data_IF_238974467004
#
_entry.id   IF_238974467004
#
_cell.length_a   1.000
_cell.length_b   1.000
_cell.length_c   1.000
_cell.angle_alpha   90.00
_cell.angle_beta   90.00
_cell.angle_gamma   90.00
#
_symmetry.space_group_name_H-M   'P 1'
#
loop_
_entity.id
_entity.type
_entity.pdbx_description
1 polymer ?
#
# COMPACT_ATOMS: atom_id res chain seq x y z
N UNK A 1 29.14 -22.46 16.13
CA UNK A 1 29.49 -21.56 14.53
C UNK A 1 28.11 -21.92 13.54
N UNK A 2 27.55 -20.52 13.73
CA UNK A 2 25.72 -20.46 12.53
C UNK A 2 25.89 -20.77 11.07
N UNK A 3 25.54 -21.24 10.40
CA UNK A 3 24.79 -22.11 9.30
C UNK A 3 24.32 -20.58 8.78
N UNK A 4 25.43 -21.03 7.60
CA UNK A 4 24.46 -19.68 6.30
C UNK A 4 23.90 -20.89 5.48
N UNK A 5 22.12 -19.96 5.80
CA UNK A 5 21.57 -20.50 4.88
C UNK A 5 20.44 -19.36 4.30
N UNK A 6 19.79 -19.55 3.24
CA UNK A 6 18.84 -19.03 2.45
C UNK A 6 17.47 -19.17 2.93
N UNK A 7 16.96 -17.97 3.33
CA UNK A 7 15.58 -18.16 4.00
C UNK A 7 14.21 -16.77 3.73
N UNK A 8 13.22 -16.74 2.91
CA UNK A 8 12.28 -15.75 3.14
C UNK A 8 12.01 -15.84 4.82
N UNK A 9 12.16 -14.40 4.96
CA UNK A 9 11.94 -13.80 6.37
C UNK A 9 10.56 -12.71 6.14
N UNK A 10 9.72 -12.90 7.12
CA UNK A 10 8.39 -12.17 6.88
C UNK A 10 8.55 -11.34 8.23
N UNK A 11 8.11 -10.50 8.24
CA UNK A 11 6.96 -9.61 9.38
C UNK A 11 5.99 -9.07 8.87
N UNK A 12 5.10 -9.12 9.29
CA UNK A 12 3.49 -9.09 9.79
C UNK A 12 2.90 -8.18 11.24
N UNK A 13 2.88 -6.78 10.80
CA UNK A 13 2.21 -6.28 12.04
C UNK A 13 0.80 -5.45 11.79
N UNK A 14 -0.01 -5.23 12.86
CA UNK A 14 -1.11 -4.80 12.90
C UNK A 14 -1.04 -3.42 13.00
N UNK A 15 -1.64 -2.46 11.77
CA UNK A 15 -1.63 -1.36 11.68
C UNK A 15 -2.35 -0.12 12.49
N UNK A 16 -1.70 0.41 13.35
CA UNK A 16 -2.40 0.83 13.99
C UNK A 16 -3.14 0.57 15.26
N UNK A 17 -2.07 -0.15 15.82
CA UNK A 17 -2.06 -0.97 17.48
C UNK A 17 -2.44 0.03 18.86
N UNK A 18 -1.96 0.89 18.31
CA UNK A 18 -1.45 2.10 19.47
C UNK A 18 -3.23 2.51 19.44
N UNK A 19 -3.64 3.12 18.65
CA UNK A 19 -4.78 3.73 18.12
C UNK A 19 -6.58 2.89 18.91
N UNK A 20 -5.96 1.08 18.80
CA UNK A 20 -7.01 0.17 19.35
C UNK A 20 -7.22 0.33 20.15
N UNK A 21 -5.57 0.76 21.20
CA UNK A 21 -5.94 0.84 22.83
C UNK A 21 -6.42 1.84 22.82
N UNK A 22 -6.41 3.45 22.31
CA UNK A 22 -7.32 4.25 22.31
C UNK A 22 -8.51 4.55 22.36
N UNK A 23 -9.09 3.74 21.22
CA UNK A 23 -10.58 3.51 21.17
C UNK A 23 -11.35 2.77 21.75
N UNK A 24 -10.72 1.34 22.36
CA UNK A 24 -11.33 0.07 22.95
C UNK A 24 -11.31 -0.03 24.31
N UNK A 25 -9.91 0.27 24.64
CA UNK A 25 -9.43 -0.05 25.85
C UNK A 25 -8.86 -0.85 25.85
N UNK A 26 -7.49 -0.88 27.14
CA UNK A 26 -7.15 -2.35 27.20
C UNK A 26 -7.04 -3.20 26.93
N UNK A 27 -7.66 -4.15 27.68
CA UNK A 27 -8.45 -5.60 27.36
C UNK A 27 -8.98 -6.02 26.08
N UNK A 28 -9.37 -5.07 25.80
CA UNK A 28 -10.12 -5.43 24.38
C UNK A 28 -8.94 -5.00 23.04
N UNK A 29 -8.10 -4.10 23.51
CA UNK A 29 -7.60 -3.82 22.42
C UNK A 29 -6.34 -5.12 22.36
N UNK A 30 -5.70 -5.08 23.30
CA UNK A 30 -4.74 -6.47 23.83
C UNK A 30 -5.49 -8.06 23.53
N UNK A 31 -6.67 -8.18 23.44
CA UNK A 31 -7.14 -9.24 23.45
C UNK A 31 -7.47 -9.46 21.68
N UNK A 32 -7.56 -8.29 21.01
CA UNK A 32 -7.32 -8.07 19.45
C UNK A 32 -6.21 -8.52 18.57
N UNK A 33 -5.31 -7.67 19.46
CA UNK A 33 -4.00 -7.97 19.17
C UNK A 33 -3.33 -9.14 19.28
N UNK A 34 -4.21 -10.07 20.09
CA UNK A 34 -3.72 -10.98 21.00
C UNK A 34 -4.37 -12.74 19.44
N UNK A 35 -5.47 -12.00 19.20
CA UNK A 35 -5.99 -12.79 17.70
C UNK A 35 -5.11 -12.59 16.56
N UNK A 36 -5.33 -11.37 16.50
CA UNK A 36 -4.28 -10.83 15.24
C UNK A 36 -2.64 -12.02 15.07
N UNK A 37 -2.10 -11.58 16.09
CA UNK A 37 -1.02 -12.59 16.55
C UNK A 37 -0.75 -14.10 16.19
N UNK A 38 -2.57 -14.48 16.61
CA UNK A 38 -2.71 -16.13 16.80
C UNK A 38 -2.97 -16.57 15.16
N UNK A 39 -3.89 -15.66 14.70
CA UNK A 39 -3.80 -15.63 13.43
C UNK A 39 -2.77 -15.78 12.67
N UNK A 40 -2.09 -15.36 12.78
CA UNK A 40 -0.31 -14.64 11.74
C UNK A 40 0.46 -16.06 11.94
N UNK A 41 0.25 -16.85 13.33
CA UNK A 41 1.58 -17.76 14.11
C UNK A 41 0.24 -18.77 12.89
N UNK A 42 -0.41 -19.11 13.48
CA UNK A 42 -1.28 -20.04 12.45
C UNK A 42 -0.77 -20.34 10.86
N UNK A 43 -1.23 -19.25 10.40
CA UNK A 43 -0.95 -19.33 9.03
C UNK A 43 0.42 -19.65 8.88
N UNK A 44 1.16 -19.01 9.47
CA UNK A 44 2.95 -19.04 9.37
C UNK A 44 3.36 -21.02 9.20
N UNK A 45 2.47 -21.83 10.53
CA UNK A 45 2.76 -23.21 10.73
C UNK A 45 2.92 -23.94 9.80
N UNK A 46 1.31 -23.11 8.95
CA UNK A 46 0.17 -24.22 8.10
C UNK A 46 1.09 -24.03 7.00
N UNK A 47 1.61 -22.60 6.31
CA UNK A 47 2.77 -22.74 5.34
C UNK A 47 4.00 -23.05 5.70
N UNK A 48 4.40 -23.77 6.56
CA UNK A 48 5.70 -24.70 6.46
C UNK A 48 6.97 -23.41 7.24
N UNK A 49 6.58 -22.66 7.62
CA UNK A 49 7.09 -21.69 8.49
C UNK A 49 7.54 -21.63 9.54
N UNK A 50 8.52 -20.92 10.85
CA UNK A 50 8.78 -21.32 11.62
C UNK A 50 8.69 -19.70 12.46
N UNK A 51 7.73 -19.49 13.13
CA UNK A 51 7.85 -17.94 13.78
C UNK A 51 9.03 -17.70 15.08
N UNK A 52 9.64 -16.78 14.67
CA UNK A 52 11.49 -16.69 15.11
C UNK A 52 10.70 -16.13 16.87
N UNK A 53 10.30 -14.88 16.42
CA UNK A 53 9.57 -13.98 17.37
C UNK A 53 8.41 -12.93 17.71
N UNK A 54 7.91 -12.68 18.59
CA UNK A 54 6.46 -11.63 18.19
C UNK A 54 7.24 -10.51 19.05
N UNK A 55 6.96 -9.16 18.75
CA UNK A 55 7.33 -8.27 18.99
C UNK A 55 6.65 -7.23 19.34
N UNK A 56 5.40 -7.26 20.68
CA UNK A 56 4.36 -6.61 20.68
C UNK A 56 3.25 -7.19 20.14
N UNK A 57 3.07 -5.93 18.37
CA UNK A 57 1.80 -6.61 17.56
C UNK A 57 2.46 -6.99 16.46
N UNK A 58 3.79 -7.62 16.39
CA UNK A 58 4.60 -7.44 14.74
C UNK A 58 4.70 -9.00 15.42
N UNK A 59 5.27 -9.43 14.14
CA UNK A 59 4.95 -11.13 14.13
C UNK A 59 6.72 -11.61 12.99
N UNK A 60 7.49 -11.62 13.74
CA UNK A 60 8.42 -12.32 12.59
C UNK A 60 8.90 -13.90 12.25
N UNK A 61 8.81 -14.08 11.09
CA UNK A 61 8.69 -15.30 10.46
C UNK A 61 9.79 -16.02 9.47
N UNK A 62 10.19 -16.92 9.62
CA UNK A 62 11.16 -17.31 8.24
C UNK A 62 10.39 -18.53 7.57
N UNK A 63 10.53 -18.92 6.77
CA UNK A 63 10.39 -20.02 5.71
C UNK A 63 11.34 -20.24 4.59
N UNK A 64 10.77 -21.48 4.07
CA UNK A 64 12.54 -21.75 2.93
C UNK A 64 12.12 -21.60 1.99
N UNK A 65 11.18 -21.41 1.56
CA UNK A 65 10.70 -20.73 0.01
C UNK A 65 9.98 -19.32 -0.11
N UNK A 66 10.32 -18.53 -0.94
CA UNK A 66 9.54 -17.09 -0.94
C UNK A 66 8.16 -17.29 -1.20
N UNK A 67 7.71 -18.43 -2.16
CA UNK A 67 6.33 -18.96 -2.39
C UNK A 67 5.77 -19.53 -1.04
N UNK A 68 6.60 -20.21 -0.18
CA UNK A 68 6.07 -20.54 1.66
C UNK A 68 5.38 -19.23 1.93
N UNK A 69 6.27 -17.96 1.77
CA UNK A 69 5.90 -16.61 3.01
C UNK A 69 5.22 -16.13 2.02
N UNK A 70 4.86 -15.79 0.44
CA UNK A 70 3.90 -15.19 0.19
C UNK A 70 2.75 -16.26 0.31
N UNK A 71 2.56 -17.18 0.52
CA UNK A 71 1.08 -18.12 0.64
C UNK A 71 0.91 -17.98 2.31
N UNK A 72 1.78 -17.90 2.97
CA UNK A 72 1.60 -17.09 4.57
C UNK A 72 1.06 -16.06 4.57
N UNK A 73 1.53 -15.22 3.96
CA UNK A 73 1.26 -13.74 3.84
C UNK A 73 0.05 -13.33 3.47
N UNK A 74 -0.78 -13.88 2.39
CA UNK A 74 -2.01 -14.26 1.93
C UNK A 74 -3.03 -14.18 2.22
N UNK A 75 -2.97 -15.63 3.00
CA UNK A 75 -3.42 -16.33 3.92
C UNK A 75 -3.68 -15.35 5.07
N UNK A 76 -2.68 -14.88 5.89
CA UNK A 76 -2.64 -13.89 7.05
C UNK A 76 -3.88 -12.45 6.70
N UNK A 77 -3.70 -12.31 5.89
CA UNK A 77 -4.43 -11.17 4.95
C UNK A 77 -5.97 -11.16 4.83
N UNK A 78 -5.91 -12.82 4.15
CA UNK A 78 -7.28 -12.90 3.89
C UNK A 78 -7.90 -13.48 5.49
N UNK A 79 -7.12 -14.14 5.96
CA UNK A 79 -7.92 -14.24 7.42
C UNK A 79 -8.83 -13.30 8.40
N UNK A 80 -7.68 -12.23 8.82
CA UNK A 80 -7.38 -11.28 9.34
C UNK A 80 -8.56 -10.14 9.04
N UNK A 81 -8.61 -10.03 7.30
CA UNK A 81 -10.10 -9.05 7.06
C UNK A 81 -11.26 -9.49 6.95
N UNK A 82 -11.32 -11.01 7.20
CA UNK A 82 -12.86 -12.05 6.89
C UNK A 82 -13.18 -12.16 8.48
N UNK A 83 -12.38 -12.21 9.32
CA UNK A 83 -11.97 -12.51 10.68
C UNK A 83 -13.39 -11.63 11.41
N UNK A 84 -14.32 -12.35 11.62
CA UNK A 84 -15.87 -11.58 12.85
C UNK A 84 -15.70 -10.98 13.33
N UNK A 85 -14.49 -11.49 14.63
CA UNK A 85 -14.33 -10.75 15.88
C UNK A 85 -13.23 -9.31 15.86
N UNK A 86 -12.14 -8.96 14.25
CA UNK A 86 -10.98 -8.11 14.05
C UNK A 86 -11.64 -7.01 13.42
N UNK A 87 -12.93 -6.63 14.22
CA UNK A 87 -13.44 -5.11 13.84
C UNK A 87 -13.94 -4.07 15.04
N UNK A 88 -12.93 -2.88 14.38
CA UNK A 88 -13.32 -1.70 14.91
C UNK A 88 -14.40 -1.21 14.33
N UNK A 89 -15.73 -0.28 14.82
CA UNK A 89 -16.23 0.45 14.55
C UNK A 89 -16.78 -0.14 13.04
N UNK A 90 -16.89 -0.95 12.76
CA UNK A 90 -17.88 -2.06 11.17
C UNK A 90 -16.42 -2.13 10.58
N UNK A 91 -15.74 -1.73 10.53
CA UNK A 91 -13.98 -1.98 9.41
C UNK A 91 -13.63 -2.67 10.15
N UNK A 92 -12.42 -3.98 9.35
CA UNK A 92 -11.89 -4.73 9.69
C UNK A 92 -10.06 -4.20 10.31
N UNK A 93 -9.87 -5.29 11.36
CA UNK A 93 -8.07 -4.71 11.55
C UNK A 93 -7.75 -4.45 9.94
N UNK A 94 -6.58 -4.20 10.15
CA UNK A 94 -5.64 -4.12 8.90
C UNK A 94 -4.04 -4.51 9.23
N UNK A 95 -3.62 -5.54 8.59
CA UNK A 95 -2.52 -6.08 8.74
C UNK A 95 -1.59 -5.24 7.79
N UNK A 96 0.20 -4.85 7.89
CA UNK A 96 0.52 -4.55 6.59
C UNK A 96 1.79 -6.04 6.83
N UNK A 97 2.51 -6.48 5.88
CA UNK A 97 3.59 -7.66 5.44
C UNK A 97 4.38 -6.88 4.81
N UNK A 98 6.27 -7.29 5.30
CA UNK A 98 7.05 -7.12 4.76
C UNK A 98 7.46 -8.93 4.39
N UNK A 99 8.13 -8.80 3.12
CA UNK A 99 8.93 -10.01 3.01
C UNK A 99 10.38 -9.76 2.15
N UNK A 100 11.52 -10.60 2.37
CA UNK A 100 12.29 -10.41 1.61
C UNK A 100 13.28 -11.90 2.18
N UNK A 101 13.65 -12.27 0.28
CA UNK A 101 14.64 -13.86 0.69
C UNK A 101 15.99 -13.41 0.36
N UNK A 102 16.63 -14.10 1.18
CA UNK A 102 17.90 -13.96 1.39
C UNK A 102 18.71 -14.54 2.13
N UNK A 103 19.76 -14.46 2.13
CA UNK A 103 21.10 -15.14 3.33
C UNK A 103 21.22 -14.67 4.56
N UNK A 104 20.53 -15.46 5.83
CA UNK A 104 20.76 -15.06 7.26
C UNK A 104 21.38 -16.09 7.83
N UNK A 105 22.32 -15.80 8.88
CA UNK A 105 22.98 -16.70 9.89
C UNK A 105 21.87 -17.49 10.86
N UNK A 106 21.45 -18.28 11.35
CA UNK A 106 21.14 -18.89 12.20
C UNK A 106 21.54 -19.15 13.73
N UNK A 107 21.16 -18.60 14.53
CA UNK A 107 22.33 -18.67 15.68
C UNK A 107 21.21 -18.63 17.17
N UNK A 108 20.91 -19.69 18.05
CA UNK A 108 20.37 -19.78 19.47
C UNK A 108 18.80 -19.68 19.19
N UNK A 109 18.02 -20.21 18.16
CA UNK A 109 16.55 -19.99 17.89
C UNK A 109 16.35 -18.59 17.00
N UNK A 110 17.24 -18.16 16.69
CA UNK A 110 17.54 -16.59 16.74
C UNK A 110 18.02 -16.14 14.81
N UNK A 111 17.79 -15.12 14.39
CA UNK A 111 17.95 -15.41 12.93
C UNK A 111 18.51 -13.84 12.66
N UNK A 112 19.75 -13.75 12.13
CA UNK A 112 20.39 -12.48 11.85
C UNK A 112 21.28 -11.98 10.31
N UNK A 113 21.07 -11.07 10.45
CA UNK A 113 21.93 -10.63 8.35
C UNK A 113 21.05 -9.68 8.25
N UNK A 114 21.81 -8.91 7.29
CA UNK A 114 20.84 -7.79 6.31
C UNK A 114 20.01 -8.28 5.62
N UNK A 115 19.61 -9.75 5.17
CA UNK A 115 18.30 -9.81 4.42
C UNK A 115 17.22 -9.52 6.07
N UNK A 116 17.22 -9.57 7.41
CA UNK A 116 16.51 -9.53 8.43
C UNK A 116 15.93 -7.91 8.13
N UNK A 117 17.01 -7.40 8.08
CA UNK A 117 16.55 -6.07 8.38
C UNK A 117 15.89 -5.01 7.03
N UNK A 118 16.38 -6.27 6.14
CA UNK A 118 15.75 -5.58 4.84
C UNK A 118 13.82 -6.09 4.89
N UNK A 119 13.87 -6.88 4.84
CA UNK A 119 12.12 -7.78 5.57
C UNK A 119 12.03 -6.95 6.25
N UNK A 120 11.91 -6.19 7.39
CA UNK A 120 11.60 -5.58 8.44
C UNK A 120 11.17 -4.01 7.80
N UNK A 121 11.94 -3.78 7.33
CA UNK A 121 12.05 -2.26 6.00
C UNK A 121 11.14 -2.16 5.08
N UNK A 122 10.78 -3.30 4.54
CA UNK A 122 9.78 -3.76 3.61
C UNK A 122 8.49 -3.78 4.59
N UNK A 123 8.02 -4.00 5.44
CA UNK A 123 6.83 -3.97 6.30
C UNK A 123 6.72 -2.51 6.84
N UNK A 124 7.95 -1.45 6.97
CA UNK A 124 7.81 0.11 7.20
C UNK A 124 6.89 0.41 5.79
N UNK A 125 7.34 0.13 4.75
CA UNK A 125 7.02 0.63 3.32
C UNK A 125 5.78 0.65 2.97
N UNK A 126 5.03 -0.91 4.09
CA UNK A 126 3.96 -1.60 3.04
C UNK A 126 2.64 -0.63 3.96
N UNK A 127 1.52 -0.30 3.36
CA UNK A 127 0.36 0.21 3.78
C UNK A 127 -0.42 -0.79 4.40
N UNK A 128 -1.71 -0.21 5.18
CA UNK A 128 -2.26 -1.42 5.34
C UNK A 128 -3.10 -1.93 4.42
N UNK A 129 -3.16 -3.69 4.40
CA UNK A 129 -3.06 -4.63 3.58
C UNK A 129 -2.93 -5.11 2.52
N UNK A 130 -1.45 -3.79 2.81
CA UNK A 130 -0.29 -4.46 1.47
C UNK A 130 0.54 -5.92 2.15
N UNK A 131 1.19 -5.93 0.93
CA UNK A 131 2.06 -7.28 1.47
C UNK A 131 3.62 -6.57 0.02
N UNK A 132 3.87 -6.19 1.09
CA UNK A 132 6.01 -5.60 0.45
C UNK A 132 6.70 -6.61 -0.21
N UNK A 133 7.40 -6.93 -0.80
CA UNK A 133 8.71 -7.56 -1.41
C UNK A 133 9.90 -6.97 -2.19
N UNK A 134 10.27 -7.45 -2.16
CA UNK A 134 11.34 -7.00 -3.10
C UNK A 134 12.14 -7.79 -4.15
N UNK A 135 12.83 -7.11 -5.22
CA UNK A 135 13.45 -7.68 -6.59
C UNK A 135 14.19 -9.12 -6.68
N UNK A 136 15.00 -8.97 -5.39
CA UNK A 136 15.55 -10.51 -4.90
C UNK A 136 14.43 -11.71 -4.66
N UNK A 137 13.63 -11.54 -3.86
CA UNK A 137 12.73 -12.05 -3.86
C UNK A 137 11.49 -12.80 -5.10
N UNK A 138 11.43 -11.87 -5.63
CA UNK A 138 10.26 -11.98 -7.12
C UNK A 138 10.97 -12.59 -7.63
N UNK A 139 12.46 -12.55 -7.99
CA UNK A 139 13.31 -13.44 -8.76
C UNK A 139 13.17 -15.12 -8.48
N UNK A 140 13.18 -15.70 -6.84
CA UNK A 140 12.73 -16.47 -6.69
C UNK A 140 11.29 -16.89 -6.75
N UNK A 141 10.28 -16.61 -6.62
CA UNK A 141 9.02 -17.30 -7.22
C UNK A 141 8.82 -18.27 -7.77
N UNK A 142 7.44 -18.44 -8.01
CA UNK A 142 6.82 -19.06 -9.13
C UNK A 142 6.27 -18.55 -10.13
N UNK A 143 6.05 -18.97 -11.05
CA UNK A 143 5.91 -17.72 -12.42
C UNK A 143 4.20 -17.05 -11.82
N UNK A 144 3.53 -17.90 -11.13
CA UNK A 144 1.84 -17.51 -10.64
C UNK A 144 2.28 -16.39 -9.52
N UNK A 145 3.13 -16.51 -8.49
CA UNK A 145 3.38 -15.43 -7.45
C UNK A 145 3.49 -14.19 -8.39
N UNK A 146 5.36 -14.39 -9.39
CA UNK A 146 5.92 -13.32 -9.74
C UNK A 146 4.79 -12.48 -10.92
N UNK A 147 3.72 -13.03 -11.39
CA UNK A 147 2.33 -12.73 -12.20
C UNK A 147 1.86 -11.64 -11.16
N UNK A 148 1.50 -11.88 -10.23
CA UNK A 148 0.97 -11.09 -8.89
C UNK A 148 2.13 -10.47 -8.53
N UNK A 149 3.20 -10.09 -8.59
CA UNK A 149 3.71 -8.70 -8.26
C UNK A 149 3.91 -7.42 -8.95
N UNK A 150 3.69 -6.59 -8.53
CA UNK A 150 3.70 -5.24 -9.00
C UNK A 150 4.49 -4.46 -8.41
N UNK A 151 5.54 -3.68 -9.09
CA UNK A 151 6.68 -2.99 -8.66
C UNK A 151 5.62 -1.62 -8.29
N UNK A 152 6.17 -1.23 -7.31
CA UNK A 152 5.45 0.29 -6.50
C UNK A 152 6.66 1.44 -6.26
N UNK A 153 8.11 1.29 -6.17
CA UNK A 153 9.06 2.40 -6.02
C UNK A 153 10.54 1.74 -6.10
N UNK A 154 11.22 2.56 -5.95
CA UNK A 154 12.67 2.41 -5.63
C UNK A 154 13.47 2.94 -4.62
N UNK A 155 13.77 2.20 -3.61
CA UNK A 155 13.96 3.15 -2.16
C UNK A 155 15.56 2.61 -2.08
N UNK A 156 16.11 4.22 -1.65
CA UNK A 156 17.61 3.93 -1.53
C UNK A 156 17.78 3.37 0.31
N UNK A 157 18.55 2.24 0.61
CA UNK A 157 18.82 1.99 2.03
C UNK A 157 19.75 2.65 2.33
N UNK A 158 19.27 3.13 3.14
CA UNK A 158 20.46 4.25 4.26
C UNK A 158 21.61 3.35 4.39
N UNK A 159 22.57 3.61 4.15
CA UNK A 159 23.60 3.13 4.76
C UNK A 159 24.82 1.67 3.89
N UNK A 160 23.87 1.24 2.71
CA UNK A 160 24.39 0.26 1.81
C UNK A 160 24.26 1.01 0.14
N UNK A 161 23.86 2.52 0.14
CA UNK A 161 24.36 2.79 -1.03
C UNK A 161 23.73 1.99 -2.16
N UNK A 162 22.80 1.23 -1.86
CA UNK A 162 22.04 -0.06 -3.19
C UNK A 162 20.93 0.71 -3.19
N UNK A 163 20.28 0.89 -4.52
CA UNK A 163 18.63 0.93 -4.70
C UNK A 163 18.31 -0.45 -4.78
N UNK A 164 16.92 -0.30 -3.94
CA UNK A 164 15.97 -1.58 -4.19
C UNK A 164 14.47 -1.55 -4.53
N UNK A 165 14.73 -2.30 -5.34
CA UNK A 165 13.35 -2.03 -6.32
C UNK A 165 12.18 -3.07 -5.47
N UNK A 166 11.32 -2.34 -5.20
CA UNK A 166 9.61 -2.45 -3.94
C UNK A 166 9.15 -2.91 -4.98
N UNK A 167 8.40 -4.05 -4.99
CA UNK A 167 6.84 -4.65 -5.71
C UNK A 167 5.95 -4.79 -4.44
N UNK A 168 4.92 -4.52 -5.07
CA UNK A 168 3.49 -5.14 -3.83
C UNK A 168 3.14 -6.41 -4.67
N UNK A 169 2.81 -7.10 -3.62
CA UNK A 169 2.15 -8.39 -3.89
C UNK A 169 0.47 -8.22 -3.85
N UNK A 170 -0.19 -8.93 -5.01
CA UNK A 170 -1.54 -8.60 -5.32
C UNK A 170 -1.91 -10.08 -4.74
N UNK A 171 -2.27 -10.30 -3.35
CA UNK A 171 -3.07 -11.32 -2.47
C UNK A 171 -4.24 -11.77 -2.61
N UNK A 172 -5.03 -10.55 -3.51
CA UNK A 172 -6.63 -11.05 -3.61
C UNK A 172 -6.61 -11.63 -5.03
N UNK A 173 -7.36 -12.31 -5.18
CA UNK A 173 -7.60 -13.09 -6.77
C UNK A 173 -8.70 -11.70 -7.62
N UNK A 174 -9.85 -10.95 -6.77
CA UNK A 174 -10.19 -10.00 -7.67
C UNK A 174 -8.48 -8.88 -8.27
N UNK A 175 -7.62 -8.28 -8.13
CA UNK A 175 -7.06 -7.89 -8.10
C UNK A 175 -5.69 -8.72 -9.67
N UNK A 176 -5.67 -10.12 -9.34
CA UNK A 176 -4.78 -10.61 -10.46
C UNK A 176 -5.53 -11.06 -11.89
N UNK A 177 -7.11 -11.22 -11.97
CA UNK A 177 -7.53 -11.13 -12.69
C UNK A 177 -7.69 -9.54 -14.03
N UNK A 178 -7.09 -8.52 -13.75
CA UNK A 178 -6.94 -7.82 -15.06
C UNK A 178 -5.19 -7.86 -15.00
N UNK A 179 -4.63 -9.28 -14.82
CA UNK A 179 -3.40 -9.17 -15.37
C UNK A 179 -3.24 -10.39 -16.09
N UNK A 180 -3.90 -11.49 -16.70
CA UNK A 180 -3.98 -12.65 -18.01
C UNK A 180 -4.15 -11.96 -18.86
N UNK A 181 -3.27 -12.21 -20.10
CA UNK A 181 -3.82 -12.00 -21.52
C UNK A 181 -4.58 -13.13 -21.61
N UNK A 182 -5.87 -13.25 -21.87
CA UNK A 182 -6.87 -14.42 -22.38
C UNK A 182 -6.66 -15.58 -22.24
N UNK A 183 -7.23 -16.09 -21.60
CA UNK A 183 -8.24 -17.74 -21.67
C UNK A 183 -9.71 -17.32 -22.14
N UNK A 184 -10.14 -17.52 -22.86
CA UNK A 184 -11.64 -17.22 -23.47
C UNK A 184 -12.79 -17.79 -22.33
N UNK A 185 -13.66 -17.04 -22.15
CA UNK A 185 -14.35 -17.19 -21.12
C UNK A 185 -14.92 -15.55 -20.63
N UNK A 186 -16.12 -15.36 -21.02
CA UNK A 186 -16.89 -13.95 -21.40
C UNK A 186 -16.53 -13.06 -20.33
N UNK A 187 -16.16 -12.02 -20.77
CA UNK A 187 -15.63 -10.89 -20.63
C UNK A 187 -16.32 -10.12 -19.93
N UNK A 188 -16.80 -9.96 -19.00
CA UNK A 188 -17.81 -8.74 -18.26
C UNK A 188 -16.76 -7.70 -18.33
N UNK A 189 -17.08 -6.59 -19.17
CA UNK A 189 -16.66 -5.61 -19.31
C UNK A 189 -16.31 -4.60 -18.32
N UNK A 190 -14.50 -5.00 -18.02
CA UNK A 190 -13.77 -4.30 -17.71
C UNK A 190 -14.19 -2.23 -17.55
N UNK A 191 -14.77 -1.78 -16.38
CA UNK A 191 -15.45 -0.60 -16.57
C UNK A 191 -14.31 0.35 -16.58
N UNK A 192 -13.61 0.62 -17.52
CA UNK A 192 -12.75 1.72 -17.70
C UNK A 192 -12.35 2.91 -16.86
N UNK A 193 -12.32 3.04 -16.12
CA UNK A 193 -12.13 4.65 -15.35
C UNK A 193 -11.64 5.73 -15.73
N UNK A 194 -12.34 6.76 -16.34
CA UNK A 194 -11.47 8.04 -16.75
C UNK A 194 -11.56 9.27 -15.87
N UNK A 195 -10.61 10.05 -15.75
CA UNK A 195 -10.63 11.65 -14.38
C UNK A 195 -10.08 12.37 -15.33
N UNK A 196 -11.18 13.56 -15.45
CA UNK A 196 -10.90 15.06 -16.43
C UNK A 196 -10.63 15.59 -15.20
N UNK A 197 -9.28 16.49 -15.16
CA UNK A 197 -8.65 17.15 -14.41
C UNK A 197 -8.68 18.64 -15.53
N UNK A 198 -9.46 19.60 -15.30
CA UNK A 198 -9.43 21.02 -15.61
C UNK A 198 -9.06 22.32 -14.94
N UNK A 199 -8.07 23.32 -15.35
CA UNK A 199 -7.76 23.88 -15.06
C UNK A 199 -8.15 25.13 -15.84
N UNK A 200 -8.11 26.33 -15.45
CA UNK A 200 -8.70 27.45 -16.93
C UNK A 200 -7.85 27.74 -18.09
N UNK A 201 -6.37 27.11 -18.13
CA UNK A 201 -6.22 26.51 -19.59
C UNK A 201 -5.99 25.63 -19.93
N UNK A 202 -6.05 24.50 -19.34
CA UNK A 202 -5.43 22.97 -19.50
C UNK A 202 -7.02 21.79 -19.10
N UNK A 203 -7.01 21.10 -20.04
CA UNK A 203 -7.60 19.90 -19.37
C UNK A 203 -6.63 18.61 -19.76
N UNK A 204 -6.60 18.11 -18.53
CA UNK A 204 -5.82 16.38 -18.29
C UNK A 204 -7.12 15.61 -18.11
N UNK A 205 -6.14 14.50 -18.77
CA UNK A 205 -6.86 12.81 -18.73
C UNK A 205 -6.15 12.05 -17.76
N UNK A 206 -6.81 11.09 -16.63
CA UNK A 206 -5.99 10.47 -16.37
C UNK A 206 -6.64 9.15 -16.57
N UNK A 207 -6.16 8.03 -17.10
CA UNK A 207 -6.27 6.77 -17.58
C UNK A 207 -5.11 6.21 -17.61
N UNK A 208 -5.87 4.70 -17.70
CA UNK A 208 -4.82 3.67 -17.84
C UNK A 208 -3.71 3.96 -18.48
N UNK A 209 -3.60 5.01 -19.45
CA UNK A 209 -2.23 4.79 -20.46
C UNK A 209 -1.65 6.25 -19.58
N UNK A 210 -2.11 7.18 -19.01
CA UNK A 210 -1.75 8.01 -18.60
C UNK A 210 -2.31 8.41 -16.38
N UNK A 211 -1.00 6.82 -15.92
CA UNK A 211 -2.08 6.56 -14.68
C UNK A 211 -1.90 7.51 -13.42
N UNK A 212 -0.48 8.60 -13.80
CA UNK A 212 -0.50 9.41 -12.40
C UNK A 212 -0.37 10.56 -13.24
N UNK A 213 -0.69 12.16 -12.51
CA UNK A 213 -0.63 13.50 -12.83
C UNK A 213 0.12 14.20 -11.66
N UNK A 214 0.67 14.58 -11.56
CA UNK A 214 1.67 15.64 -10.70
C UNK A 214 0.97 16.83 -10.74
N UNK A 215 0.52 17.37 -9.51
CA UNK A 215 0.10 18.75 -9.29
C UNK A 215 1.05 19.80 -8.04
N UNK A 216 1.31 21.10 -8.68
CA UNK A 216 2.24 22.04 -7.92
C UNK A 216 2.76 23.15 -8.77
N UNK A 217 3.43 23.79 -7.91
CA UNK A 217 3.80 25.39 -8.88
C UNK A 217 4.77 25.42 -9.53
N UNK A 218 6.09 24.27 -9.85
CA UNK A 218 6.93 24.11 -10.38
C UNK A 218 6.47 23.45 -11.72
N UNK A 219 7.51 24.17 -12.62
CA UNK A 219 7.04 24.12 -13.80
C UNK A 219 7.07 22.89 -14.77
N UNK A 220 8.07 22.11 -13.93
CA UNK A 220 8.37 20.22 -14.34
C UNK A 220 6.67 19.79 -13.66
N UNK A 221 5.86 19.80 -13.38
CA UNK A 221 4.61 19.42 -13.33
C UNK A 221 3.32 19.30 -13.93
N UNK A 222 2.97 18.10 -14.54
CA UNK A 222 1.64 17.83 -15.09
C UNK A 222 0.59 18.74 -15.43
N UNK A 223 0.45 19.25 -13.84
CA UNK A 223 -0.77 20.57 -13.88
C UNK A 223 -0.15 21.55 -12.90
N UNK A 224 0.41 22.61 -13.80
CA UNK A 224 1.26 24.11 -12.80
C UNK A 224 0.63 24.36 -12.55
N UNK A 225 -0.11 25.61 -11.05
CA UNK A 225 -0.96 25.81 -10.58
C UNK A 225 0.13 27.06 -9.97
N UNK A 226 0.27 28.29 -9.97
CA UNK A 226 1.27 29.49 -9.36
C UNK A 226 0.46 29.82 -7.99
N UNK A 227 1.22 29.80 -6.96
CA UNK A 227 0.55 30.51 -6.02
C UNK A 227 1.46 30.70 -4.41
N UNK A 228 1.34 31.57 -3.61
CA UNK A 228 2.38 31.49 -2.43
C UNK A 228 2.35 29.96 -1.45
N UNK A 229 0.85 29.65 -1.20
CA UNK A 229 0.50 28.30 -0.44
C UNK A 229 0.62 27.25 -0.87
N UNK A 230 1.19 27.36 -2.45
CA UNK A 230 1.28 25.75 -2.96
C UNK A 230 2.87 25.46 -3.21
N UNK A 231 2.94 24.12 -2.89
CA UNK A 231 4.56 23.44 -2.74
C UNK A 231 5.29 23.39 -4.54
N UNK A 232 6.25 23.07 -4.35
CA UNK A 232 6.66 22.67 -6.10
C UNK A 232 5.93 21.87 -6.44
N UNK A 233 6.15 20.76 -5.51
CA UNK A 233 5.11 19.27 -5.75
C UNK A 233 4.16 19.51 -4.53
N UNK A 234 3.00 20.00 -4.69
CA UNK A 234 1.86 19.72 -3.86
C UNK A 234 0.95 18.32 -3.82
N UNK A 235 0.49 17.69 -4.82
CA UNK A 235 -0.04 16.54 -4.92
C UNK A 235 0.11 15.81 -5.91
N UNK A 236 -0.38 14.95 -5.97
CA UNK A 236 -0.31 13.54 -6.86
C UNK A 236 -1.32 13.11 -7.15
N UNK A 237 -2.06 12.93 -8.30
CA UNK A 237 -3.24 12.18 -8.61
C UNK A 237 -3.15 11.15 -9.37
N UNK A 238 -3.38 9.38 -8.92
CA UNK A 238 -3.30 8.60 -9.54
C UNK A 238 -4.50 7.41 -9.50
N UNK A 239 -3.84 6.64 -10.41
CA UNK A 239 -5.08 5.46 -10.54
C UNK A 239 -4.59 4.37 -9.92
N UNK A 240 -5.30 4.01 -8.42
CA UNK A 240 -5.20 3.12 -7.83
C UNK A 240 -6.49 2.19 -7.61
N UNK A 241 -6.32 0.90 -8.02
CA UNK A 241 -7.89 -0.15 -7.87
C UNK A 241 -8.75 0.18 -8.66
N UNK A 242 -8.91 0.69 -9.69
CA UNK A 242 -9.66 1.51 -10.58
C UNK A 242 -10.30 2.42 -9.96
N UNK A 243 -9.53 3.66 -9.27
CA UNK A 243 -10.29 4.47 -7.93
C UNK A 243 -9.21 5.33 -8.24
N UNK A 244 -9.08 6.59 -8.78
CA UNK A 244 -8.69 8.32 -8.36
C UNK A 244 -8.20 8.10 -7.13
N UNK A 245 -7.16 8.64 -6.69
CA UNK A 245 -6.60 8.86 -5.02
C UNK A 245 -5.50 9.72 -5.46
N UNK A 246 -5.66 10.77 -4.74
CA UNK A 246 -5.01 12.11 -4.13
C UNK A 246 -4.05 11.86 -2.87
N UNK A 247 -2.74 11.77 -3.59
CA UNK A 247 -1.99 11.87 -2.49
C UNK A 247 -1.52 13.25 -1.81
N UNK A 248 -1.48 14.16 -1.26
CA UNK A 248 -1.13 15.15 -0.79
C UNK A 248 0.21 15.02 -0.52
N UNK A 249 1.52 16.03 -0.59
CA UNK A 249 2.86 15.97 -0.06
C UNK A 249 3.30 17.36 0.25
N UNK A 250 2.26 18.46 0.78
CA UNK A 250 2.39 19.67 0.40
C UNK A 250 2.78 20.14 1.71
N UNK A 251 3.06 21.25 2.21
CA UNK A 251 3.26 21.65 3.69
C UNK A 251 1.61 22.59 3.45
N UNK A 252 0.85 23.02 2.96
CA UNK A 252 -0.23 23.65 3.31
C UNK A 252 -1.64 23.12 3.40
N UNK A 253 -1.74 21.75 2.82
CA UNK A 253 -2.84 20.80 2.44
C UNK A 253 -3.37 20.92 1.32
N UNK A 254 -4.61 20.12 1.04
CA UNK A 254 -5.26 20.28 -0.44
C UNK A 254 -6.17 20.01 0.17
N UNK A 255 -7.76 20.72 -0.24
CA UNK A 255 -8.74 20.73 -0.27
C UNK A 255 -9.41 20.32 -1.00
N UNK A 256 -10.54 19.28 -1.23
CA UNK A 256 -11.49 18.78 -1.90
C UNK A 256 -12.82 19.02 -1.72
N UNK A 257 -13.67 19.47 -2.51
CA UNK A 257 -14.89 20.00 -2.62
C UNK A 257 -15.64 18.91 -3.57
N UNK A 258 -16.63 17.87 -2.89
CA UNK A 258 -17.80 17.37 -4.14
C UNK A 258 -19.06 18.37 -4.41
N UNK A 259 -19.50 17.63 -5.63
CA UNK A 259 -20.92 18.23 -6.09
C UNK A 259 -21.86 18.40 -5.03
N UNK A 260 -21.73 17.11 -4.44
CA UNK A 260 -22.61 17.27 -3.31
C UNK A 260 -22.08 18.19 -1.96
N UNK A 261 -21.68 18.75 -2.08
CA UNK A 261 -21.19 19.54 -0.80
C UNK A 261 -20.82 18.99 0.29
N UNK A 262 -19.61 17.72 0.39
CA UNK A 262 -18.72 17.34 0.91
C UNK A 262 -17.88 18.05 0.75
N UNK A 263 -16.99 18.69 1.99
CA UNK A 263 -15.34 19.22 2.13
C UNK A 263 -14.84 17.99 2.25
N UNK A 264 -13.33 17.82 1.88
CA UNK A 264 -12.55 17.07 2.86
C UNK A 264 -11.31 17.50 2.66
N UNK A 265 -10.45 17.60 3.77
CA UNK A 265 -8.55 18.30 3.90
C UNK A 265 -7.62 16.80 3.87
N UNK A 266 -7.00 17.32 3.54
CA UNK A 266 -5.42 16.07 3.40
C UNK A 266 -4.22 16.83 3.18
N UNK A 267 -3.54 16.38 4.19
CA UNK A 267 -2.17 16.77 4.48
C UNK A 267 -1.45 15.84 4.73
N UNK A 268 -0.61 15.64 3.97
CA UNK A 268 0.94 14.42 3.97
C UNK A 268 -0.30 12.90 4.32
N UNK A 269 -1.70 12.57 3.08
CA UNK A 269 -2.39 11.97 3.10
C UNK A 269 -2.68 11.38 2.13
N UNK A 270 -3.70 10.53 1.88
CA UNK A 270 -4.16 10.42 0.58
C UNK A 270 -5.61 10.22 0.55
N UNK A 271 -6.47 10.59 0.06
CA UNK A 271 -7.76 10.94 -0.34
C UNK A 271 -8.13 9.77 -1.35
N UNK A 272 -9.17 9.16 -1.62
CA UNK A 272 -9.98 9.05 -2.47
C UNK A 272 -10.82 9.80 -3.06
N UNK A 273 -10.92 10.25 -4.74
CA UNK A 273 -11.74 11.36 -5.44
C UNK A 273 -12.70 10.43 -6.05
N UNK A 274 -13.81 10.80 -5.84
CA UNK A 274 -15.13 10.12 -6.64
C UNK A 274 -16.10 10.76 -7.46
N UNK A 275 -17.29 10.91 -8.40
CA UNK A 275 -17.69 11.80 -8.83
C UNK A 275 -17.05 13.58 -9.25
N UNK A 276 -17.99 14.20 -9.07
CA UNK A 276 -17.11 15.60 -9.67
C UNK A 276 -16.88 16.50 -8.53
N UNK A 277 -16.27 17.39 -8.78
CA UNK A 277 -15.59 18.54 -7.45
C UNK A 277 -14.69 19.58 -8.23
N UNK A 278 -14.20 20.13 -7.23
CA UNK A 278 -13.31 21.25 -7.16
C UNK A 278 -11.85 20.55 -5.79
N UNK A 279 -10.92 20.69 -6.70
CA UNK A 279 -9.39 20.71 -5.79
C UNK A 279 -8.77 22.06 -5.38
N UNK A 280 -8.66 23.12 -3.94
CA UNK A 280 -7.97 23.74 -3.99
C UNK A 280 -6.68 23.45 -3.28
N UNK A 281 -5.52 23.66 -3.36
CA UNK A 281 -4.05 23.83 -3.25
C UNK A 281 -4.03 24.83 -1.78
N UNK A 282 -3.69 24.58 -0.85
CA UNK A 282 -3.68 25.02 0.29
C UNK A 282 -4.41 26.09 0.86
N UNK A 283 -5.60 26.64 0.23
CA UNK A 283 -6.67 26.87 0.61
C UNK A 283 -8.28 26.28 -0.03
N UNK A 284 -9.28 26.49 0.44
CA UNK A 284 -10.62 25.72 0.06
C UNK A 284 -10.65 26.51 -1.39
N UNK A 285 -11.16 25.48 -2.38
CA UNK A 285 -11.57 25.93 -3.83
C UNK A 285 -12.54 26.99 -3.99
N UNK A 286 -11.95 27.89 -5.08
CA UNK A 286 -13.08 28.94 -5.17
C UNK A 286 -13.97 28.70 -6.69
N UNK A 287 -14.78 29.01 -6.63
CA UNK A 287 -15.59 29.07 -8.27
C UNK A 287 -14.79 29.89 -9.24
N UNK A 288 -13.99 29.50 -10.32
CA UNK A 288 -13.87 31.02 -11.46
C UNK A 288 -11.98 31.11 -10.97
N UNK A 289 -11.84 30.57 -9.59
CA UNK A 289 -10.25 30.80 -9.87
C UNK A 289 -9.23 30.06 -10.33
N UNK A 290 -8.20 31.11 -10.91
CA UNK A 290 -7.25 29.86 -11.75
C UNK A 290 -6.05 28.87 -10.77
N UNK A 291 -6.83 29.45 -9.40
CA UNK A 291 -5.71 27.97 -8.54
C UNK A 291 -6.88 27.42 -8.03
N UNK A 292 -8.11 26.74 -8.77
CA UNK A 292 -9.11 25.82 -8.71
C UNK A 292 -8.98 24.55 -9.69
N UNK A 293 -8.86 23.59 -9.27
CA UNK A 293 -9.01 22.64 -10.47
C UNK A 293 -10.56 21.66 -9.86
N UNK A 294 -11.06 21.61 -11.53
CA UNK A 294 -11.99 21.18 -11.33
C UNK A 294 -11.96 19.33 -11.63
N UNK A 295 -12.31 18.59 -11.19
CA UNK A 295 -12.23 17.20 -11.69
C UNK A 295 -13.22 16.29 -11.72
N UNK A 296 -13.66 15.62 -12.86
CA UNK A 296 -15.00 14.55 -13.12
C UNK A 296 -14.59 13.60 -13.47
N UNK A 297 -15.09 12.25 -12.45
CA UNK A 297 -14.49 10.55 -12.34
C UNK A 297 -15.46 10.35 -13.68
N UNK A 298 -15.49 9.47 -14.63
CA UNK A 298 -16.09 8.89 -15.44
C UNK A 298 -15.55 7.75 -15.55
N UNK A 299 -16.80 6.70 -15.28
CA UNK A 299 -17.23 5.05 -15.58
C UNK A 299 -17.42 4.60 -17.00
N UNK A 300 -16.37 4.47 -17.81
CA UNK A 300 -16.99 4.07 -19.07
C UNK A 300 -16.99 2.65 -19.34
#
# INVERSE_FOLDING_TARGET
MGKDIELAILFADVVGSTRLYDTMGDLRARDMVATCIEVMRSATEQRQGTVIKTMGDEVMATFPSADAALNAAAQMQQQISTHAQLKVDGQPVAIRIGCHFGPVMLENRDVFGAAVHTANRMTSQAKAGQIVTTAATVEKLSPEWRAACRQIDVATLKGQGSEIVLFEVLWQTEDVTSMVPGIAGEARPSRSVRLRLRTEDRELLVDERHSSVTIGRAEDNDVVVKGNLISRLHARIEISRNKFVLVDQSTNGTFVQTADGEEAFVRRDSLQIKGQGMIGLGKLPEQGSPQTIRFNCEEL
#
